data_IF_279267986377
#
_entry.id   IF_279267986377
#
_cell.length_a   1.000
_cell.length_b   1.000
_cell.length_c   1.000
_cell.angle_alpha   90.00
_cell.angle_beta   90.00
_cell.angle_gamma   90.00
#
_symmetry.space_group_name_H-M   'P 1'
#
loop_
_entity.id
_entity.type
_entity.pdbx_description
1 polymer ?
#
# COMPACT_ATOMS: atom_id res chain seq x y z
N UNK A 1 -3.36 -6.25 -50.70
CA UNK A 1 -2.76 -5.62 -49.59
C UNK A 1 -2.73 -6.69 -48.22
N UNK A 2 -1.00 -6.72 -48.13
CA UNK A 2 -0.59 -7.73 -47.64
C UNK A 2 -1.26 -7.99 -46.50
N UNK A 3 -0.86 -9.48 -45.66
CA UNK A 3 -0.87 -9.79 -43.98
C UNK A 3 0.00 -9.15 -42.98
N UNK A 4 0.59 -8.16 -43.16
CA UNK A 4 1.65 -7.46 -42.57
C UNK A 4 0.66 -5.89 -41.89
N UNK A 5 -0.17 -6.09 -42.23
CA UNK A 5 -1.19 -5.94 -40.97
C UNK A 5 -1.97 -5.96 -40.19
N UNK A 6 -2.21 -6.76 -40.23
CA UNK A 6 -2.78 -7.39 -39.06
C UNK A 6 -2.17 -8.33 -37.93
N UNK A 7 -0.85 -8.93 -38.02
CA UNK A 7 0.37 -8.97 -37.00
C UNK A 7 0.19 -7.83 -35.87
N UNK A 8 -0.13 -6.55 -36.80
CA UNK A 8 0.56 -5.21 -36.11
C UNK A 8 -0.72 -4.56 -35.06
N UNK A 9 -1.90 -5.22 -35.54
CA UNK A 9 -3.41 -4.50 -34.86
C UNK A 9 -3.79 -5.59 -33.76
N UNK A 10 -3.08 -6.92 -33.23
CA UNK A 10 -3.11 -7.33 -32.49
C UNK A 10 -2.41 -7.15 -31.55
N UNK A 11 -0.99 -6.76 -31.52
CA UNK A 11 -0.29 -6.39 -30.91
C UNK A 11 -0.62 -4.98 -30.50
N UNK A 12 -1.43 -4.03 -31.26
CA UNK A 12 -1.58 -2.82 -30.57
C UNK A 12 -2.84 -2.72 -29.41
N UNK A 13 -3.31 -3.84 -29.79
CA UNK A 13 -4.22 -4.29 -28.90
C UNK A 13 -3.89 -4.62 -27.30
N UNK A 14 -2.73 -5.40 -27.74
CA UNK A 14 -1.84 -5.88 -26.42
C UNK A 14 -1.52 -4.75 -25.31
N UNK A 15 -0.93 -3.48 -25.80
CA UNK A 15 -0.36 -2.74 -25.84
C UNK A 15 -1.27 -1.75 -25.39
N UNK A 16 -2.64 -1.96 -25.72
CA UNK A 16 -3.46 -1.14 -24.70
C UNK A 16 -4.11 -1.89 -23.97
N UNK A 17 -4.02 -2.55 -22.66
CA UNK A 17 -4.07 -3.82 -21.63
C UNK A 17 -4.98 -2.50 -20.93
N UNK A 18 -6.05 -2.42 -20.97
CA UNK A 18 -6.79 -1.55 -19.90
C UNK A 18 -6.78 -1.60 -18.68
N UNK A 19 -5.87 -2.74 -18.10
CA UNK A 19 -5.95 -2.76 -16.47
C UNK A 19 -4.64 -1.75 -16.15
N UNK A 20 -4.43 -0.95 -15.21
CA UNK A 20 -3.32 -0.34 -14.44
C UNK A 20 -2.55 -1.00 -13.82
N UNK A 21 -1.22 -0.45 -13.73
CA UNK A 21 -0.43 -1.55 -12.77
C UNK A 21 -0.01 -0.47 -11.85
N UNK A 22 0.11 -1.05 -10.68
CA UNK A 22 0.46 -0.79 -9.39
C UNK A 22 2.11 -0.32 -9.11
N UNK A 23 2.33 0.45 -8.71
CA UNK A 23 3.85 1.11 -8.50
C UNK A 23 3.41 1.61 -7.07
N UNK A 24 4.72 0.69 -6.52
CA UNK A 24 5.02 0.95 -5.34
C UNK A 24 4.86 2.25 -4.62
N UNK A 25 4.78 2.57 -3.50
CA UNK A 25 4.71 4.08 -2.60
C UNK A 25 6.13 3.51 -2.32
N UNK A 26 6.39 2.84 -1.47
CA UNK A 26 8.38 2.90 -0.39
C UNK A 26 8.22 3.88 0.33
N UNK A 27 7.47 4.38 1.69
CA UNK A 27 7.29 4.98 2.35
C UNK A 27 9.00 5.58 2.73
N UNK A 28 10.40 4.76 2.93
CA UNK A 28 11.24 4.88 3.14
C UNK A 28 11.86 5.43 2.42
N UNK A 29 11.08 5.78 1.17
CA UNK A 29 12.29 6.12 -0.22
C UNK A 29 12.36 7.60 -0.84
N UNK A 30 10.79 8.28 0.00
CA UNK A 30 10.52 9.41 0.08
C UNK A 30 11.88 10.35 0.49
N UNK A 31 12.07 11.15 -0.65
CA UNK A 31 13.24 12.66 0.05
C UNK A 31 12.74 13.73 0.46
N UNK A 32 11.87 14.05 0.69
CA UNK A 32 10.59 15.38 1.10
C UNK A 32 9.70 14.87 1.38
N UNK A 33 10.08 15.27 3.05
CA UNK A 33 8.99 15.05 4.47
C UNK A 33 8.73 16.51 4.20
N UNK A 34 7.47 17.24 4.96
CA UNK A 34 7.15 18.22 5.39
C UNK A 34 7.11 18.15 6.75
N UNK A 35 7.81 18.73 7.73
CA UNK A 35 8.68 18.23 9.15
C UNK A 35 7.49 19.43 9.98
N UNK A 36 7.21 19.19 11.18
CA UNK A 36 6.09 19.85 12.05
C UNK A 36 6.16 19.51 13.15
N UNK A 37 6.78 20.46 13.41
CA UNK A 37 7.56 21.11 15.22
C UNK A 37 8.83 20.93 15.00
N UNK A 38 9.56 21.73 16.22
CA UNK A 38 11.08 21.76 16.26
C UNK A 38 11.29 20.39 16.69
N UNK A 39 12.91 20.20 15.77
CA UNK A 39 13.69 18.87 16.19
C UNK A 39 13.99 18.70 17.70
N UNK A 40 14.02 17.29 18.43
CA UNK A 40 14.19 17.28 19.46
C UNK A 40 12.97 17.13 20.28
N UNK A 41 11.70 17.33 19.88
CA UNK A 41 10.49 17.44 20.50
C UNK A 41 10.13 15.76 20.75
N UNK A 42 9.37 15.03 21.70
CA UNK A 42 9.35 13.74 22.33
C UNK A 42 8.92 12.81 20.92
N UNK A 43 7.90 13.58 20.20
CA UNK A 43 8.22 12.79 18.95
C UNK A 43 8.18 13.83 17.92
N UNK A 44 9.20 13.53 17.29
CA UNK A 44 9.11 14.21 15.24
C UNK A 44 8.35 13.54 14.82
N UNK A 45 7.45 14.21 13.76
CA UNK A 45 6.49 14.07 12.84
C UNK A 45 7.02 14.72 11.32
N UNK A 46 6.82 13.82 10.81
CA UNK A 46 7.37 14.71 9.26
C UNK A 46 6.26 13.86 8.01
N UNK A 47 5.21 14.28 7.49
CA UNK A 47 4.29 13.63 6.47
C UNK A 47 4.65 14.06 4.88
N UNK A 48 4.51 13.89 3.80
CA UNK A 48 3.84 13.99 2.48
C UNK A 48 2.80 13.44 2.15
N UNK A 49 1.81 14.67 1.21
CA UNK A 49 0.50 14.23 0.89
C UNK A 49 0.40 13.43 -0.42
N UNK A 50 -0.65 13.11 -1.18
CA UNK A 50 -0.03 13.07 -2.17
C UNK A 50 0.79 11.02 -2.74
N UNK A 51 0.77 10.61 -1.51
CA UNK A 51 1.75 9.44 -2.03
C UNK A 51 1.28 8.54 -3.00
N UNK A 52 0.39 8.56 -3.36
CA UNK A 52 0.18 7.70 -4.63
C UNK A 52 0.41 8.51 -6.11
N UNK A 53 -0.05 9.66 -5.96
CA UNK A 53 0.77 10.45 -7.49
C UNK A 53 2.09 10.02 -7.33
N UNK A 54 2.85 10.79 -6.28
CA UNK A 54 4.51 10.77 -6.19
C UNK A 54 5.12 9.53 -6.66
N UNK A 55 4.64 8.25 -5.85
CA UNK A 55 5.19 6.75 -6.52
C UNK A 55 4.91 6.95 -8.28
N UNK A 56 4.15 7.81 -8.98
CA UNK A 56 4.03 7.52 -10.29
C UNK A 56 3.24 6.11 -11.04
N UNK A 57 2.94 6.39 -11.95
CA UNK A 57 2.36 5.43 -12.35
C UNK A 57 0.95 4.93 -11.84
N UNK A 58 0.14 5.36 -10.68
CA UNK A 58 -0.76 4.64 -9.93
C UNK A 58 -2.27 5.78 -10.47
N UNK A 59 -2.32 6.03 -11.81
CA UNK A 59 -3.38 7.11 -12.32
C UNK A 59 -4.78 6.71 -11.85
N UNK A 60 -4.75 5.42 -11.61
CA UNK A 60 -5.98 4.69 -11.65
C UNK A 60 -6.71 5.05 -10.21
N UNK A 61 -6.08 4.43 -9.52
CA UNK A 61 -6.02 4.54 -8.05
C UNK A 61 -5.87 6.00 -7.58
N UNK A 62 -5.25 6.55 -8.17
CA UNK A 62 -5.35 8.42 -7.65
C UNK A 62 -6.65 8.97 -8.07
N UNK A 63 -7.79 8.64 -9.40
CA UNK A 63 -8.45 8.31 -8.93
C UNK A 63 -9.70 7.90 -8.47
N UNK A 64 -9.52 6.85 -8.24
CA UNK A 64 -9.99 6.14 -7.02
C UNK A 64 -10.13 7.42 -5.85
N UNK A 65 -8.51 7.31 -5.52
CA UNK A 65 -8.38 8.23 -4.40
C UNK A 65 -9.57 9.43 -3.99
N UNK A 66 -9.52 10.24 -5.38
CA UNK A 66 -10.42 11.37 -5.54
C UNK A 66 -11.69 11.12 -5.43
N UNK A 67 -12.34 9.89 -6.61
CA UNK A 67 -13.73 9.60 -6.39
C UNK A 67 -14.49 9.29 -4.91
N UNK A 68 -13.59 8.45 -3.97
CA UNK A 68 -14.22 8.00 -2.77
C UNK A 68 -13.28 8.55 -1.66
N UNK A 69 -12.74 10.30 -2.16
CA UNK A 69 -12.82 11.45 -0.87
C UNK A 69 -11.98 10.36 -0.06
N UNK A 70 -10.26 9.99 -0.33
CA UNK A 70 -9.25 10.01 0.41
C UNK A 70 -7.98 10.46 0.02
N UNK A 71 -7.09 10.44 0.93
CA UNK A 71 -5.85 10.82 1.16
C UNK A 71 -4.78 10.10 0.93
N UNK A 72 -4.09 9.65 0.73
CA UNK A 72 -2.69 8.53 0.96
C UNK A 72 -1.89 9.75 1.32
N UNK A 73 -1.17 9.13 2.28
CA UNK A 73 -0.23 10.02 2.93
C UNK A 73 1.06 9.42 3.02
N UNK A 74 2.09 9.04 3.15
CA UNK A 74 3.40 8.53 3.75
C UNK A 74 3.46 9.85 4.87
N UNK A 75 4.46 8.65 6.03
CA UNK A 75 4.33 9.92 7.62
C UNK A 75 5.93 8.94 7.68
N UNK A 76 6.63 9.93 8.22
CA UNK A 76 7.93 9.82 8.88
C UNK A 76 7.88 9.97 10.68
N UNK A 77 7.87 8.97 11.44
CA UNK A 77 7.47 9.31 12.88
C UNK A 77 9.15 8.77 13.66
N UNK A 78 9.55 9.62 14.72
CA UNK A 78 10.58 9.51 15.57
C UNK A 78 10.54 9.58 16.54
N UNK A 79 10.67 8.61 17.45
CA UNK A 79 10.10 8.39 19.25
C UNK A 79 11.63 8.84 19.79
N UNK A 80 11.79 10.08 19.87
CA UNK A 80 12.56 10.42 21.09
C UNK A 80 12.63 10.07 22.82
N UNK A 81 11.33 9.29 22.80
CA UNK A 81 10.89 9.09 24.49
C UNK A 81 11.94 7.84 24.72
N UNK A 82 11.95 7.87 26.20
CA UNK A 82 12.64 6.56 26.83
C UNK A 82 11.45 4.83 26.77
N UNK A 83 10.38 5.71 26.11
CA UNK A 83 8.96 4.36 26.21
C UNK A 83 8.84 3.90 24.75
N UNK A 84 8.53 3.03 24.58
CA UNK A 84 7.43 2.50 23.32
C UNK A 84 6.21 3.04 23.30
N UNK A 85 6.44 3.45 21.98
CA UNK A 85 5.06 4.74 21.36
C UNK A 85 4.33 3.47 20.46
N UNK A 86 2.66 2.97 20.90
CA UNK A 86 1.93 2.81 20.09
C UNK A 86 1.28 4.02 19.17
N UNK A 87 1.60 3.82 17.49
CA UNK A 87 0.68 5.05 17.18
C UNK A 87 -0.66 5.00 17.32
N UNK A 88 -1.77 4.08 17.72
CA UNK A 88 -3.33 3.93 17.69
C UNK A 88 -3.25 4.47 19.26
N UNK A 89 -2.38 3.79 19.85
CA UNK A 89 -2.78 3.92 21.53
C UNK A 89 -2.22 5.48 22.06
N UNK A 90 -1.38 5.36 21.96
CA UNK A 90 -0.33 6.22 22.73
C UNK A 90 -0.06 7.65 21.91
N UNK A 91 -0.65 7.83 20.40
CA UNK A 91 -0.48 9.17 19.72
C UNK A 91 -2.08 9.51 19.09
N UNK A 92 -1.89 11.06 18.84
CA UNK A 92 -3.13 11.51 18.28
C UNK A 92 -2.91 12.23 17.08
N UNK A 93 -3.84 12.09 15.67
CA UNK A 93 -3.16 12.33 14.55
C UNK A 93 -4.48 13.33 14.74
N UNK A 94 -3.90 15.07 14.15
CA UNK A 94 -4.68 15.94 13.97
C UNK A 94 -4.83 16.80 12.61
N UNK A 95 -6.01 16.84 11.66
CA UNK A 95 -5.82 17.43 10.83
C UNK A 95 -6.28 18.79 10.72
N UNK A 96 -5.18 20.04 10.73
CA UNK A 96 -5.57 21.06 11.20
C UNK A 96 -5.74 21.19 12.69
N UNK A 97 -6.98 21.64 13.21
CA UNK A 97 -7.15 21.45 14.67
C UNK A 97 -8.26 20.90 15.50
N UNK A 98 -8.40 19.59 13.94
CA UNK A 98 -9.33 18.51 14.37
C UNK A 98 -8.54 17.60 14.92
N UNK A 99 -8.96 16.47 16.02
CA UNK A 99 -8.66 15.56 15.77
C UNK A 99 -8.89 14.23 14.51
N UNK A 100 -7.99 13.26 14.07
CA UNK A 100 -8.55 12.64 13.09
C UNK A 100 -8.39 11.21 13.29
N UNK A 101 -8.77 9.80 12.27
CA UNK A 101 -7.83 8.90 12.41
C UNK A 101 -7.69 8.41 11.25
N UNK A 102 -7.20 7.67 10.99
CA UNK A 102 -6.35 7.00 9.89
C UNK A 102 -7.35 6.13 9.57
N UNK A 103 -8.31 5.76 8.23
CA UNK A 103 -8.86 4.37 8.09
C UNK A 103 -8.35 3.46 7.73
N UNK A 104 -8.32 2.15 8.68
CA UNK A 104 -7.69 0.65 8.15
C UNK A 104 -6.83 0.86 7.31
N UNK A 105 -5.95 0.18 6.44
CA UNK A 105 -5.37 -0.09 5.23
C UNK A 105 -6.11 -1.33 4.73
N UNK A 106 -6.86 -1.87 4.92
CA UNK A 106 -7.40 -3.11 4.47
C UNK A 106 -8.82 -2.35 3.69
N UNK A 107 -9.31 -1.43 4.55
CA UNK A 107 -10.72 -1.09 4.24
C UNK A 107 -9.96 -0.07 3.13
N UNK A 108 -9.30 0.91 3.50
CA UNK A 108 -8.27 1.92 2.18
C UNK A 108 -8.48 0.69 0.90
N UNK A 109 -7.46 0.10 1.21
CA UNK A 109 -7.16 -1.02 -0.26
C UNK A 109 -8.48 -1.17 -0.74
N UNK A 110 -8.96 -1.65 0.03
CA UNK A 110 -10.56 -2.58 -0.78
C UNK A 110 -11.62 -1.51 -1.17
N UNK A 111 -11.34 0.25 -1.25
CA UNK A 111 -12.46 1.35 -1.28
C UNK A 111 -11.69 1.73 -2.66
N UNK A 112 -10.07 1.97 -2.90
CA UNK A 112 -9.56 2.01 -3.69
C UNK A 112 -8.61 1.13 -5.18
N UNK A 113 -9.26 -0.05 -4.85
CA UNK A 113 -8.99 -0.87 -5.94
C UNK A 113 -9.55 -0.84 -7.07
N UNK A 114 -9.08 -1.65 -8.24
CA UNK A 114 -9.72 -1.70 -9.67
C UNK A 114 -10.59 -2.20 -9.44
N UNK A 115 -11.85 -1.91 -10.28
CA UNK A 115 -12.84 -2.83 -11.10
C UNK A 115 -12.39 -4.03 -11.91
N UNK A 116 -12.73 -5.38 -11.40
CA UNK A 116 -11.89 -6.13 -12.24
C UNK A 116 -13.07 -6.44 -12.98
N UNK A 117 -14.29 -6.90 -12.51
CA UNK A 117 -15.90 -7.34 -13.38
C UNK A 117 -15.81 -6.43 -14.93
N UNK A 118 -15.74 -5.58 -14.86
CA UNK A 118 -15.95 -5.12 -16.26
C UNK A 118 -15.14 -4.98 -17.28
N UNK A 119 -13.76 -5.94 -17.05
CA UNK A 119 -13.21 -6.90 -18.39
C UNK A 119 -13.67 -7.96 -18.80
N UNK A 120 -15.07 -8.48 -18.07
CA UNK A 120 -15.89 -10.00 -18.24
C UNK A 120 -16.33 -8.95 -19.54
N UNK A 121 -16.52 -7.96 -20.07
CA UNK A 121 -17.70 -7.73 -21.27
C UNK A 121 -16.50 -8.00 -22.64
N UNK A 122 -15.30 -8.17 -21.94
CA UNK A 122 -14.32 -8.39 -23.24
C UNK A 122 -14.39 -9.56 -23.84
N UNK A 123 -14.84 -10.63 -22.54
CA UNK A 123 -15.55 -11.97 -23.43
C UNK A 123 -16.31 -12.04 -24.61
N UNK A 124 -17.45 -10.61 -24.93
CA UNK A 124 -18.27 -10.53 -26.02
C UNK A 124 -17.77 -10.44 -27.28
N UNK A 125 -16.35 -10.24 -26.97
CA UNK A 125 -15.40 -10.06 -28.29
C UNK A 125 -14.83 -11.21 -29.08
N UNK A 126 -15.81 -11.35 -30.18
CA UNK A 126 -15.38 -11.70 -31.43
C UNK A 126 -14.86 -11.26 -32.84
N UNK A 127 -13.70 -11.64 -33.45
CA UNK A 127 -13.25 -11.10 -34.59
C UNK A 127 -13.33 -12.23 -35.69
N UNK A 128 -13.29 -12.04 -37.08
CA UNK A 128 -12.86 -13.13 -37.79
C UNK A 128 -12.06 -12.56 -38.28
N UNK A 129 -10.89 -13.70 -38.74
CA UNK A 129 -9.56 -13.72 -39.24
C UNK A 129 -9.59 -14.72 -40.40
N UNK A 130 -8.63 -13.36 -41.32
CA UNK A 130 -9.20 -13.98 -42.99
C UNK A 130 -10.15 -13.87 -43.80
N UNK A 131 -10.12 -14.97 -44.79
CA UNK A 131 -11.44 -14.06 -45.98
C UNK A 131 -11.16 -13.62 -46.68
N UNK A 132 -12.36 -13.58 -47.75
CA UNK A 132 -12.06 -12.81 -49.05
C UNK A 132 -13.12 -11.87 -48.57
N UNK A 133 -12.39 -10.16 -48.79
CA UNK A 133 -13.88 -9.38 -49.09
C UNK A 133 -14.37 -9.06 -50.35
N UNK A 134 -15.60 -9.33 -51.01
CA UNK A 134 -15.99 -9.16 -51.70
C UNK A 134 -15.94 -7.38 -52.19
N UNK A 135 -15.74 -6.63 -52.80
CA UNK A 135 -15.28 -5.43 -53.28
C UNK A 135 -17.04 -4.51 -53.57
N UNK A 136 -17.77 -5.85 -54.14
CA UNK A 136 -19.02 -4.76 -54.69
C UNK A 136 -20.15 -5.38 -53.66
N UNK A 137 -20.20 -5.96 -52.84
CA UNK A 137 -20.93 -6.53 -51.91
C UNK A 137 -20.40 -6.35 -50.28
N UNK A 138 -19.66 -6.15 -50.05
CA UNK A 138 -19.11 -5.95 -49.12
C UNK A 138 -18.96 -7.08 -48.37
N UNK A 139 -19.36 -8.58 -48.30
CA UNK A 139 -19.39 -9.49 -47.98
C UNK A 139 -18.13 -10.45 -47.45
N UNK A 140 -17.91 -10.83 -46.20
CA UNK A 140 -16.10 -11.66 -46.08
C UNK A 140 -16.48 -12.47 -46.37
N UNK A 141 -16.43 -13.65 -47.04
CA UNK A 141 -16.55 -15.22 -47.10
C UNK A 141 -15.19 -15.86 -46.86
N UNK A 142 -15.18 -17.56 -46.41
CA UNK A 142 -14.05 -18.29 -46.00
C UNK A 142 -13.00 -18.02 -44.86
N UNK A 143 -14.18 -16.58 -44.19
CA UNK A 143 -12.46 -15.98 -42.66
C UNK A 143 -13.32 -17.19 -41.64
N UNK A 144 -12.36 -17.35 -40.31
CA UNK A 144 -12.77 -18.29 -39.42
C UNK A 144 -13.11 -17.28 -38.30
N UNK A 145 -14.04 -17.40 -37.36
CA UNK A 145 -14.63 -16.60 -36.22
C UNK A 145 -13.45 -17.00 -35.09
N UNK A 146 -12.73 -16.09 -34.55
CA UNK A 146 -11.87 -16.22 -33.29
C UNK A 146 -12.35 -14.99 -31.97
N UNK A 147 -12.81 -15.92 -31.05
CA UNK A 147 -13.07 -15.32 -29.81
C UNK A 147 -11.68 -15.00 -29.13
N UNK A 148 -11.32 -13.36 -29.44
CA UNK A 148 -10.45 -12.48 -29.04
C UNK A 148 -10.37 -12.22 -27.56
N UNK A 149 -12.03 -12.00 -27.67
CA UNK A 149 -12.01 -11.05 -26.09
C UNK A 149 -12.05 -11.91 -24.99
N UNK A 150 -11.85 -13.32 -24.91
CA UNK A 150 -11.46 -14.23 -23.40
C UNK A 150 -10.52 -14.09 -23.24
N UNK A 151 -9.76 -13.60 -24.17
CA UNK A 151 -7.87 -14.16 -24.03
C UNK A 151 -7.85 -12.39 -23.41
N UNK A 152 -7.94 -11.47 -24.13
CA UNK A 152 -7.98 -10.13 -23.79
C UNK A 152 -8.75 -9.93 -22.28
N UNK A 153 -10.06 -10.30 -21.95
CA UNK A 153 -10.77 -10.00 -20.87
C UNK A 153 -9.91 -10.87 -19.64
N UNK A 154 -9.05 -11.69 -19.71
CA UNK A 154 -8.79 -12.15 -19.32
C UNK A 154 -7.25 -12.20 -18.89
N UNK A 155 -6.64 -11.59 -19.51
CA UNK A 155 -5.20 -10.95 -19.04
C UNK A 155 -5.45 -10.14 -18.12
N UNK A 156 -6.64 -8.79 -18.59
CA UNK A 156 -6.82 -7.31 -18.06
C UNK A 156 -7.32 -8.07 -16.50
N UNK A 157 -7.87 -9.06 -16.41
CA UNK A 157 -8.79 -9.58 -14.80
C UNK A 157 -7.50 -9.84 -14.17
N UNK A 158 -6.55 -10.92 -14.78
CA UNK A 158 -5.07 -10.92 -14.10
C UNK A 158 -4.65 -9.78 -13.57
N UNK A 159 -4.27 -9.17 -14.41
CA UNK A 159 -3.25 -7.87 -14.66
C UNK A 159 -3.89 -7.39 -13.51
N UNK A 160 -5.12 -7.01 -13.48
CA UNK A 160 -5.98 -5.47 -12.59
C UNK A 160 -5.77 -6.44 -10.71
N UNK A 161 -5.96 -7.60 -11.03
CA UNK A 161 -6.45 -8.35 -9.45
C UNK A 161 -4.25 -8.40 -9.10
N UNK A 162 -3.83 -8.49 -9.89
CA UNK A 162 -2.35 -8.75 -9.30
C UNK A 162 -1.92 -7.37 -8.51
N UNK A 163 -2.51 -6.31 -9.45
CA UNK A 163 -2.24 -4.53 -8.99
C UNK A 163 -2.83 -4.56 -7.73
N UNK A 164 -4.54 -4.88 -7.47
CA UNK A 164 -4.63 -4.44 -6.41
C UNK A 164 -3.96 -5.46 -5.45
N UNK A 165 -4.22 -6.51 -5.55
CA UNK A 165 -3.00 -7.39 -4.77
C UNK A 165 -1.73 -7.09 -3.99
N UNK A 166 -0.76 -6.51 -4.72
CA UNK A 166 0.40 -5.76 -4.70
C UNK A 166 0.05 -4.36 -4.27
N UNK A 167 -1.05 -3.47 -4.48
CA UNK A 167 -1.97 -2.15 -3.47
C UNK A 167 -1.70 -2.74 -2.29
N UNK A 168 -2.83 -3.64 -1.79
CA UNK A 168 -3.37 -3.88 -0.23
C UNK A 168 -1.89 -4.72 0.19
N UNK A 169 -1.25 -5.38 -0.25
CA UNK A 169 -0.09 -5.82 0.38
C UNK A 169 0.91 -4.67 0.95
N UNK A 170 0.81 -3.65 0.11
CA UNK A 170 1.99 -2.77 0.65
C UNK A 170 1.20 -1.41 1.68
N UNK A 171 -0.07 -1.29 1.54
CA UNK A 171 -0.69 -0.91 2.25
C UNK A 171 -0.89 -1.61 3.66
N UNK A 172 -0.84 -2.92 4.00
CA UNK A 172 -1.23 -3.31 5.43
C UNK A 172 0.22 -3.60 5.94
N UNK A 173 1.17 -3.74 5.24
CA UNK A 173 2.64 -4.24 5.48
C UNK A 173 3.23 -2.71 5.98
N UNK A 174 2.78 -2.02 5.22
CA UNK A 174 3.04 -0.53 5.71
C UNK A 174 2.47 0.69 6.98
N UNK A 175 0.99 -0.06 7.22
CA UNK A 175 0.32 0.80 7.80
C UNK A 175 0.94 1.23 9.36
N UNK A 176 0.66 2.81 9.57
CA UNK A 176 1.40 3.47 11.00
C UNK A 176 0.61 2.66 12.14
N UNK A 177 -0.92 2.58 12.16
CA UNK A 177 -2.19 2.06 12.98
C UNK A 177 -1.50 0.87 13.89
N UNK A 178 -0.97 0.70 13.98
CA UNK A 178 -0.76 -0.46 14.15
C UNK A 178 0.97 -1.45 14.77
N UNK A 179 1.54 0.09 14.26
CA UNK A 179 3.33 0.11 14.70
C UNK A 179 3.57 0.36 15.97
N UNK A 180 4.26 -0.47 16.94
CA UNK A 180 4.99 0.30 17.88
C UNK A 180 6.59 0.47 17.41
N UNK A 181 6.85 1.61 18.20
CA UNK A 181 7.65 2.59 17.54
C UNK A 181 8.52 2.60 18.84
N UNK A 182 9.92 1.97 18.90
CA UNK A 182 10.88 1.84 20.08
C UNK A 182 12.03 3.47 20.54
N UNK A 183 12.01 3.52 21.37
CA UNK A 183 13.11 4.67 21.61
C UNK A 183 14.59 4.42 20.83
N UNK A 184 14.15 5.85 20.31
CA UNK A 184 15.13 6.36 19.28
C UNK A 184 14.81 5.86 17.76
N UNK A 185 13.95 4.86 17.47
CA UNK A 185 13.51 4.53 16.13
C UNK A 185 12.90 6.05 15.62
N UNK A 186 13.59 5.25 13.99
CA UNK A 186 12.40 6.46 13.06
C UNK A 186 11.57 4.99 12.00
N UNK A 187 10.43 5.36 12.14
CA UNK A 187 9.52 4.17 11.58
C UNK A 187 8.66 5.29 10.67
N UNK A 188 8.78 4.41 9.18
CA UNK A 188 8.41 4.75 8.21
C UNK A 188 7.25 4.20 7.68
N UNK A 189 6.11 4.52 7.12
CA UNK A 189 4.52 4.54 6.55
C UNK A 189 3.70 5.04 6.30
N UNK A 190 2.60 4.10 5.47
CA UNK A 190 1.19 5.19 4.90
C UNK A 190 0.34 4.94 5.85
N UNK A 191 -1.07 6.29 5.51
CA UNK A 191 -1.59 6.68 6.75
C UNK A 191 -2.84 6.89 5.36
N UNK A 192 -4.00 6.05 5.63
CA UNK A 192 -4.72 6.52 4.74
C UNK A 192 -6.03 7.54 5.30
N UNK A 193 -6.65 8.95 4.85
CA UNK A 193 -7.22 9.93 5.57
C UNK A 193 -8.46 10.17 4.56
N UNK A 194 -9.61 10.13 5.40
CA UNK A 194 -10.77 10.30 4.58
C UNK A 194 -10.99 11.98 4.89
N UNK A 195 -10.07 12.53 3.67
CA UNK A 195 -10.01 13.97 4.15
C UNK A 195 -9.73 14.63 2.66
N UNK A 196 -10.91 15.71 2.12
CA UNK A 196 -10.12 16.09 0.93
C UNK A 196 -9.77 17.73 0.62
N UNK A 197 -9.89 18.12 1.77
CA UNK A 197 -9.08 19.55 1.94
C UNK A 197 -8.13 18.95 1.85
N UNK A 198 -6.79 20.16 1.89
CA UNK A 198 -5.45 20.70 2.39
C UNK A 198 -5.36 20.82 3.83
N UNK A 199 -4.88 20.35 4.83
CA UNK A 199 -4.47 21.22 5.91
C UNK A 199 -3.48 20.41 6.66
N UNK A 200 -2.68 21.13 7.51
CA UNK A 200 -1.57 20.41 8.20
C UNK A 200 -1.49 19.28 9.09
N UNK A 201 -0.76 18.14 9.00
CA UNK A 201 -0.99 17.14 10.13
C UNK A 201 0.10 17.33 10.65
N UNK A 202 -0.47 16.89 11.84
CA UNK A 202 -0.14 17.42 13.82
C UNK A 202 -0.03 15.97 14.09
N UNK A 203 0.98 15.47 14.91
CA UNK A 203 0.88 14.36 15.67
C UNK A 203 1.18 14.44 16.94
N UNK A 204 0.56 14.17 18.15
CA UNK A 204 0.44 14.63 19.63
C UNK A 204 0.33 13.05 20.89
N UNK A 205 1.52 13.30 21.94
CA UNK A 205 1.39 12.48 22.44
C UNK A 205 0.42 12.57 23.34
N UNK A 206 -0.44 11.46 23.60
CA UNK A 206 -1.95 11.47 24.08
C UNK A 206 -1.23 11.71 26.04
N UNK A 207 -2.03 12.58 26.77
CA UNK A 207 -1.35 12.70 28.30
C UNK A 207 -0.95 11.32 28.70
N UNK A 208 -1.68 10.52 29.00
CA UNK A 208 -1.38 8.91 29.31
C UNK A 208 -0.33 8.17 28.90
N UNK A 209 0.37 8.33 28.29
CA UNK A 209 1.53 7.64 27.52
C UNK A 209 2.52 8.70 27.78
N UNK A 210 2.45 9.84 28.25
CA UNK A 210 3.63 10.89 28.91
C UNK A 210 4.18 10.01 30.13
N UNK A 211 3.02 8.93 30.96
CA UNK A 211 3.30 8.92 32.54
C UNK A 211 3.88 8.05 32.47
N UNK A 212 4.54 6.89 31.69
CA UNK A 212 5.28 5.63 32.06
C UNK A 212 6.46 5.86 32.42
N UNK A 213 6.86 5.50 33.61
CA UNK A 213 7.90 5.57 34.21
C UNK A 213 9.40 4.50 33.48
N UNK A 214 10.61 4.91 32.79
CA UNK A 214 11.16 3.88 32.03
C UNK A 214 11.47 2.86 32.92
N UNK A 215 10.95 1.55 32.12
CA UNK A 215 11.51 0.27 33.54
C UNK A 215 12.29 0.36 34.23
N UNK A 216 12.60 0.45 35.47
CA UNK A 216 13.54 0.40 36.22
C UNK A 216 14.28 -0.72 36.24
N UNK A 217 16.00 -1.04 35.70
CA UNK A 217 16.48 -2.41 35.29
C UNK A 217 15.98 -3.04 36.41
N UNK A 218 15.77 -4.43 35.77
CA UNK A 218 15.07 -5.65 36.39
C UNK A 218 16.55 -5.85 37.35
N UNK A 219 16.08 -6.13 38.95
CA UNK A 219 17.05 -6.55 39.71
C UNK A 219 18.13 -7.45 38.91
N UNK A 220 19.21 -7.36 38.93
CA UNK A 220 20.26 -8.73 38.46
C UNK A 220 19.00 -9.80 39.47
N UNK A 221 19.52 -10.81 38.81
CA UNK A 221 19.15 -12.13 39.00
C UNK A 221 20.08 -12.67 39.73
N UNK A 222 20.32 -13.02 41.63
CA UNK A 222 21.39 -13.70 41.98
C UNK A 222 22.13 -15.06 41.40
N UNK A 223 23.31 -14.76 41.40
CA UNK A 223 24.16 -15.58 40.45
C UNK A 223 23.73 -17.25 41.46
N UNK A 224 23.55 -17.98 40.47
CA UNK A 224 23.52 -19.43 40.77
C UNK A 224 24.83 -19.62 41.66
N UNK A 225 24.10 -20.32 43.19
CA UNK A 225 24.92 -21.08 44.17
C UNK A 225 25.73 -22.25 43.23
N UNK A 226 27.23 -21.80 44.01
CA UNK A 226 27.73 -23.05 43.33
C UNK A 226 27.54 -24.89 43.76
N UNK A 227 27.86 -25.32 42.92
CA UNK A 227 27.44 -27.12 43.37
C UNK A 227 28.28 -27.75 44.66
N UNK A 228 26.60 -28.21 45.97
CA UNK A 228 28.06 -28.55 46.67
C UNK A 228 28.36 -30.21 46.26
N UNK A 229 29.21 -30.06 46.44
CA UNK A 229 30.26 -31.54 46.99
C UNK A 229 29.92 -32.63 47.59
N UNK A 230 29.46 -33.85 46.63
CA UNK A 230 28.83 -34.76 46.85
C UNK A 230 29.88 -35.80 48.43
N UNK A 231 29.44 -36.36 49.10
CA UNK A 231 30.54 -37.16 49.75
C UNK A 231 30.62 -38.13 49.69
N UNK A 232 32.04 -38.80 49.38
CA UNK A 232 32.21 -39.85 49.36
C UNK A 232 31.61 -40.78 49.96
N UNK A 233 31.29 -42.30 49.11
CA UNK A 233 31.14 -43.44 49.95
C UNK A 233 31.72 -44.61 50.27
N UNK A 234 32.07 -44.61 51.70
CA UNK A 234 32.72 -45.82 52.65
C UNK A 234 32.06 -47.15 52.06
N UNK A 235 32.41 -47.86 51.68
CA UNK A 235 31.96 -49.14 51.38
C UNK A 235 32.05 -50.15 52.23
N UNK A 236 31.22 -51.33 52.30
CA UNK A 236 30.91 -52.06 52.65
C UNK A 236 30.15 -53.54 51.90
#
# INVERSE_FOLDING_TARGET
MTATHLAAGTLALALSSCAGSYHQIRPANFTRYQSMGPAGTPVEFSYQFSALQMAGGNRKYIKKERKRGYQTVVVRVKNNTAADLNFSRDLELFFGDRPTMPVPAIQAANDLKQGVAIYVLYFLGIGQIGGTTDPYTGQTTGGTLFPWGPLVGAGNMIGAASANSNMRKEFVTNEMTNKVIRPGETVYGIISLREMNVAPLRLQLRAAAAAAPAPTAAPAAPAPAAPATAPASDGR
#
